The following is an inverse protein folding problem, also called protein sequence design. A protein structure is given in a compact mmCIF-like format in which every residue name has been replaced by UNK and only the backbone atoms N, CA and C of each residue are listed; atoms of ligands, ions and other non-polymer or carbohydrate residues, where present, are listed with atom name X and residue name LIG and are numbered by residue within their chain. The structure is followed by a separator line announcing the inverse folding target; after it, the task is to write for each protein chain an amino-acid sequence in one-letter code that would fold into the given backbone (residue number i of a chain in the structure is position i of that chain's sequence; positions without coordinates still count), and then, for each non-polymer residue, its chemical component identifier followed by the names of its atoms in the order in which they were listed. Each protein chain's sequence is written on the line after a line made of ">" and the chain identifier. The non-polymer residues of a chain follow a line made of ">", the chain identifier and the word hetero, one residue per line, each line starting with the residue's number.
data_IF_268877711561
#
_entry.id   IF_268877711561
#
_cell.length_a   1.000
_cell.length_b   1.000
_cell.length_c   1.000
_cell.angle_alpha   90.00
_cell.angle_beta   90.00
_cell.angle_gamma   90.00
#
_symmetry.space_group_name_H-M   'P 1'
#
loop_
_entity.id
_entity.type
_entity.pdbx_description
1 polymer ?
#
# COMPACT_ATOMS: atom_id res chain seq x y z
N UNK A 1 12.93 12.39 -6.43
CA UNK A 1 14.01 12.54 -4.91
C UNK A 1 15.10 13.69 -5.75
N UNK A 2 15.47 14.38 -4.83
CA UNK A 2 16.71 15.51 -5.04
C UNK A 2 17.86 14.75 -4.61
N UNK A 3 18.74 15.47 -5.20
CA UNK A 3 20.49 14.79 -4.46
C UNK A 3 20.17 15.36 -3.12
N UNK A 4 21.20 14.68 -2.08
CA UNK A 4 21.17 15.50 -1.09
C UNK A 4 22.90 15.80 -0.99
N UNK A 5 23.63 15.90 -0.12
CA UNK A 5 24.64 16.30 0.11
C UNK A 5 25.72 15.03 0.84
N UNK A 6 25.60 13.80 0.42
CA UNK A 6 26.52 12.64 0.28
C UNK A 6 26.29 12.55 -1.18
N UNK A 7 26.04 13.21 -1.96
CA UNK A 7 25.91 12.65 -3.66
C UNK A 7 24.92 11.66 -3.93
N UNK A 8 24.12 11.36 -3.12
CA UNK A 8 22.92 10.60 -2.94
C UNK A 8 21.72 10.78 -2.75
N UNK A 9 20.22 10.63 -2.58
CA UNK A 9 18.94 10.98 -2.42
C UNK A 9 18.94 10.33 -1.24
N UNK A 10 17.92 11.04 -0.73
CA UNK A 10 16.82 10.73 0.73
C UNK A 10 16.50 9.52 0.69
N UNK A 11 16.19 8.37 1.15
CA UNK A 11 15.32 7.85 1.33
C UNK A 11 13.22 8.04 0.82
N UNK A 12 12.84 7.77 -0.08
CA UNK A 12 11.57 7.79 -0.43
C UNK A 12 10.81 6.89 0.03
N UNK A 13 9.55 7.23 0.47
CA UNK A 13 8.70 6.49 1.60
C UNK A 13 7.28 6.22 0.31
N UNK A 14 7.21 6.92 -0.53
CA UNK A 14 6.26 6.62 -1.30
C UNK A 14 6.71 5.53 -2.45
N UNK A 15 6.15 4.35 -3.38
CA UNK A 15 6.39 3.66 -4.34
C UNK A 15 5.43 2.68 -5.05
N UNK A 16 5.78 1.60 -5.43
CA UNK A 16 4.66 0.88 -6.24
C UNK A 16 5.27 -0.33 -5.76
N UNK A 17 3.90 -1.13 -6.03
CA UNK A 17 4.34 -3.05 -5.78
C UNK A 17 3.28 -3.28 -6.59
N UNK A 18 3.48 -4.59 -7.38
CA UNK A 18 2.71 -6.07 -8.62
C UNK A 18 2.41 -6.49 -7.81
N UNK A 19 1.13 -6.98 -7.68
CA UNK A 19 0.39 -8.21 -7.03
C UNK A 19 0.31 -8.89 -8.61
N UNK A 20 0.50 -10.38 -8.57
CA UNK A 20 -0.21 -10.96 -9.97
C UNK A 20 -0.27 -12.48 -9.39
N UNK A 21 -0.98 -13.29 -10.25
CA UNK A 21 -1.49 -14.77 -9.79
C UNK A 21 -2.53 -15.33 -9.89
N UNK A 22 -3.04 -16.76 -10.32
CA UNK A 22 -4.12 -16.91 -10.66
C UNK A 22 -5.66 -16.64 -9.96
N UNK A 23 -5.20 -16.49 -8.76
CA UNK A 23 -6.65 -15.96 -7.57
C UNK A 23 -6.82 -14.23 -7.85
N UNK A 24 -5.73 -13.54 -7.99
CA UNK A 24 -5.73 -11.96 -8.40
C UNK A 24 -6.71 -11.28 -8.52
N UNK A 25 -7.50 -10.37 -8.41
CA UNK A 25 -8.21 -9.86 -9.10
C UNK A 25 -7.60 -8.45 -9.84
N UNK A 26 -6.65 -9.11 -11.21
CA UNK A 26 -5.57 -8.19 -11.76
C UNK A 26 -6.61 -6.91 -12.71
N UNK A 27 -5.79 -6.68 -13.42
CA UNK A 27 -6.52 -5.52 -14.36
C UNK A 27 -6.83 -4.03 -13.76
N UNK A 28 -6.17 -3.80 -12.74
CA UNK A 28 -6.64 -2.82 -11.93
C UNK A 28 -5.71 -1.96 -11.12
N UNK A 29 -5.61 -0.54 -10.68
CA UNK A 29 -4.71 0.00 -10.29
C UNK A 29 -5.36 0.26 -8.53
N UNK A 30 -4.81 -0.10 -7.98
CA UNK A 30 -5.47 -0.01 -6.31
C UNK A 30 -4.58 1.32 -5.69
N UNK A 31 -5.18 2.04 -5.14
CA UNK A 31 -4.39 3.29 -4.57
C UNK A 31 -4.46 4.62 -5.46
N UNK A 32 -3.59 5.47 -5.71
CA UNK A 32 -3.06 6.87 -6.12
C UNK A 32 -1.92 7.44 -6.51
N UNK A 33 -1.62 7.64 -7.83
CA UNK A 33 -0.21 9.13 -7.46
C UNK A 33 -0.44 9.88 -7.18
N UNK A 34 0.14 10.67 -6.27
CA UNK A 34 0.16 12.45 -6.91
C UNK A 34 0.27 13.09 -7.53
N UNK A 35 -0.94 14.33 -7.97
CA UNK A 35 -0.83 14.77 -9.45
C UNK A 35 0.03 15.45 -9.56
N UNK A 36 1.02 15.49 -8.68
CA UNK A 36 2.29 16.61 -8.77
C UNK A 36 3.23 15.85 -7.62
N UNK A 37 4.88 16.05 -8.43
CA UNK A 37 6.06 15.31 -7.28
C UNK A 37 6.06 16.94 -6.92
N UNK A 38 6.08 18.11 -7.19
CA UNK A 38 6.69 19.12 -6.32
C UNK A 38 5.95 19.01 -4.76
N UNK A 39 6.69 20.17 -4.02
CA UNK A 39 6.91 20.28 -2.53
C UNK A 39 5.71 21.28 -2.81
N UNK A 40 4.70 21.17 -1.70
CA UNK A 40 3.54 22.00 -2.45
C UNK A 40 2.16 21.60 -2.75
N UNK A 41 2.10 20.20 -3.53
CA UNK A 41 1.35 20.33 -4.15
C UNK A 41 -0.28 20.30 -3.73
N UNK A 42 -0.89 20.22 -4.50
CA UNK A 42 -2.40 20.09 -4.45
C UNK A 42 -3.11 18.62 -3.05
N UNK A 43 -2.10 17.49 -3.29
CA UNK A 43 -1.98 16.69 -2.59
C UNK A 43 -1.47 16.32 -1.07
N UNK A 44 -0.79 17.22 -1.24
CA UNK A 44 0.12 17.56 0.39
C UNK A 44 0.87 16.07 0.35
N UNK A 45 1.32 15.61 -0.61
CA UNK A 45 1.83 14.26 -0.77
C UNK A 45 3.66 14.31 -0.93
N UNK A 46 3.76 15.62 -1.49
CA UNK A 46 5.11 15.69 -1.75
C UNK A 46 5.70 16.50 -0.31
N UNK A 47 7.10 15.81 0.37
CA UNK A 47 7.84 16.73 1.24
C UNK A 47 8.92 17.48 0.61
N UNK A 48 9.56 17.55 1.34
CA UNK A 48 10.99 18.48 1.09
C UNK A 48 11.73 17.58 0.88
N UNK A 49 12.88 17.82 0.49
CA UNK A 49 13.96 16.98 -0.41
C UNK A 49 13.23 15.72 -1.29
N UNK A 50 12.35 16.02 -2.23
CA UNK A 50 11.56 14.88 -3.41
C UNK A 50 10.81 14.07 -2.65
N UNK A 51 10.81 13.93 -1.32
CA UNK A 51 10.18 12.63 -0.63
C UNK A 51 8.71 12.67 -0.82
N UNK A 52 8.23 11.34 -0.81
CA UNK A 52 6.37 11.59 -0.91
C UNK A 52 6.17 10.66 0.11
N UNK A 53 5.14 10.88 0.92
CA UNK A 53 4.16 9.79 1.39
C UNK A 53 3.44 9.40 0.87
N UNK A 54 3.55 7.81 0.90
CA UNK A 54 2.01 6.76 0.24
C UNK A 54 1.08 7.14 0.33
N UNK A 55 0.22 7.30 -0.61
CA UNK A 55 -2.11 7.59 -0.41
C UNK A 55 -2.29 6.64 -0.28
N UNK A 56 -1.80 4.93 0.32
CA UNK A 56 -2.18 3.94 0.66
C UNK A 56 -1.08 3.21 1.46
N UNK A 57 -1.11 3.37 3.01
CA UNK A 57 -0.28 2.28 3.82
C UNK A 57 -0.33 0.74 2.82
N UNK A 58 1.64 0.25 4.10
CA UNK A 58 1.79 -0.95 3.33
C UNK A 58 0.93 -1.70 3.99
N UNK A 59 0.14 -1.74 5.20
CA UNK A 59 -0.64 -2.75 5.67
C UNK A 59 -1.86 -2.91 4.96
N UNK A 60 -2.32 -2.28 3.69
CA UNK A 60 -3.06 -2.09 3.06
C UNK A 60 -3.47 -3.42 1.94
N UNK A 61 -2.27 -3.84 1.57
CA UNK A 61 -2.10 -5.17 0.90
C UNK A 61 -1.66 -5.92 1.42
N UNK A 62 -1.41 -6.49 2.63
CA UNK A 62 -0.90 -7.38 4.02
C UNK A 62 -2.30 -7.62 4.21
N UNK A 63 -3.38 -6.62 4.64
CA UNK A 63 -4.72 -7.58 5.28
C UNK A 63 -5.07 -8.22 4.71
N UNK A 64 -5.33 -8.46 3.32
CA UNK A 64 -5.97 -9.39 2.71
C UNK A 64 -5.09 -10.19 1.73
N UNK A 65 -4.17 -10.52 1.96
CA UNK A 65 -3.33 -11.19 1.41
C UNK A 65 -3.17 -12.12 2.87
N UNK A 66 -2.91 -11.58 4.28
CA UNK A 66 -3.11 -12.27 5.36
C UNK A 66 -4.31 -13.51 5.68
N UNK A 67 -5.69 -12.38 5.40
CA UNK A 67 -6.31 -13.49 5.09
C UNK A 67 -6.76 -14.46 3.80
N UNK A 68 -6.32 -14.33 2.74
CA UNK A 68 -5.79 -15.06 1.84
C UNK A 68 -5.21 -16.53 2.37
N UNK A 69 -4.20 -16.42 2.96
CA UNK A 69 -3.42 -17.57 3.65
C UNK A 69 -4.02 -18.06 5.04
N UNK A 70 -4.99 -17.48 4.95
CA UNK A 70 -5.97 -18.01 5.98
C UNK A 70 -5.47 -17.92 7.92
N UNK A 71 -4.66 -16.47 7.43
CA UNK A 71 -5.17 -16.09 8.97
C UNK A 71 -6.27 -15.59 9.73
N UNK A 72 -6.87 -16.12 10.70
CA UNK A 72 -7.91 -15.66 11.54
C UNK A 72 -7.91 -14.68 11.85
N UNK A 73 -9.73 -13.54 12.03
CA UNK A 73 -9.59 -12.61 12.41
C UNK A 73 -8.54 -12.34 13.84
N UNK A 74 -8.93 -13.49 14.50
CA UNK A 74 -8.33 -13.69 16.09
C UNK A 74 -6.51 -12.94 16.09
N UNK A 75 -6.54 -13.50 14.70
CA UNK A 75 -4.48 -13.64 14.97
C UNK A 75 -4.12 -12.57 14.25
N UNK A 76 -5.08 -11.44 13.44
CA UNK A 76 -4.75 -10.27 12.63
C UNK A 76 -3.75 -9.12 13.26
N UNK A 77 -4.15 -8.88 14.61
CA UNK A 77 -3.13 -8.54 15.67
C UNK A 77 -1.53 -8.80 15.82
N UNK A 78 -1.45 -9.76 15.61
CA UNK A 78 -0.07 -10.71 15.61
C UNK A 78 0.63 -10.09 14.67
N UNK A 79 -0.30 -10.41 13.45
CA UNK A 79 0.55 -10.39 11.99
C UNK A 79 0.48 -8.97 11.49
N UNK A 80 -0.49 -8.14 11.92
CA UNK A 80 -0.65 -6.87 11.67
C UNK A 80 -0.85 -5.78 12.66
N UNK A 81 -0.08 -5.90 13.30
CA UNK A 81 -0.39 -5.32 14.34
C UNK A 81 -1.02 -3.86 14.62
N UNK A 82 -1.06 -2.84 13.77
CA UNK A 82 -1.39 -1.79 13.27
C UNK A 82 -2.67 -1.75 12.24
N UNK A 83 -3.44 -2.71 11.46
CA UNK A 83 -4.29 -2.62 10.85
C UNK A 83 -5.19 -1.94 11.42
N UNK A 84 -5.52 -1.99 13.24
CA UNK A 84 -6.73 -1.37 13.35
C UNK A 84 -6.79 -0.18 13.64
N UNK A 85 -5.20 0.97 13.36
CA UNK A 85 -4.96 2.26 13.39
C UNK A 85 -5.71 2.87 12.04
N UNK A 86 -5.85 2.14 10.92
CA UNK A 86 -6.30 2.83 9.69
C UNK A 86 -7.74 2.34 9.41
N UNK A 87 -8.32 4.11 9.23
CA UNK A 87 -10.20 3.65 9.29
C UNK A 87 -10.55 2.47 7.65
N UNK A 88 -12.15 2.29 8.51
CA UNK A 88 -12.61 1.81 7.40
C UNK A 88 -12.18 1.96 6.08
N UNK A 89 -12.43 0.82 5.19
CA UNK A 89 -12.01 0.85 3.74
C UNK A 89 -10.66 1.69 3.44
N UNK A 90 -9.52 1.86 4.24
CA UNK A 90 -8.39 2.32 3.55
C UNK A 90 -7.74 0.64 3.41
N UNK A 91 -7.60 -0.16 4.11
CA UNK A 91 -7.32 -1.45 3.77
C UNK A 91 -8.05 -2.28 3.02
N UNK A 92 -7.12 -2.96 1.95
CA UNK A 92 -8.11 -3.87 1.26
C UNK A 92 -8.23 -4.98 1.72
N UNK A 93 -9.30 -6.02 1.81
CA UNK A 93 -9.89 -7.33 2.41
C UNK A 93 -9.39 -8.09 1.63
N UNK A 94 -9.70 -9.64 1.82
CA UNK A 94 -9.23 -10.56 0.78
C UNK A 94 -10.06 -10.59 -0.27
N UNK A 95 -11.41 -9.81 -0.13
CA UNK A 95 -12.39 -9.79 -1.12
C UNK A 95 -12.42 -8.88 -1.85
N UNK A 96 -11.83 -7.58 -1.57
CA UNK A 96 -10.93 -6.73 -2.32
C UNK A 96 -9.65 -7.24 -2.87
N UNK A 97 -9.27 -8.20 -3.10
CA UNK A 97 -7.60 -8.66 -3.73
C UNK A 97 -7.79 -9.65 -4.54
N UNK A 98 -8.96 -11.01 -4.35
CA UNK A 98 -8.49 -12.05 -4.83
C UNK A 98 -9.62 -12.37 -5.23
N UNK A 99 -9.98 -13.53 -6.16
CA UNK A 99 -11.21 -13.67 -6.74
C UNK A 99 -11.91 -14.92 -5.64
N UNK A 100 -12.86 -14.79 -5.37
CA UNK A 100 -13.07 -16.18 -4.49
C UNK A 100 -13.61 -17.79 -4.42
N UNK A 101 -13.09 -17.80 -5.67
CA UNK A 101 -13.19 -18.88 -6.66
C UNK A 101 -11.79 -19.63 -5.75
N UNK A 102 -12.19 -20.51 -5.29
CA UNK A 102 -11.18 -21.49 -5.02
C UNK A 102 -10.49 -22.20 -6.25
N UNK A 103 -9.09 -22.55 -6.22
CA UNK A 103 -8.09 -22.85 -6.94
C UNK A 103 -9.20 -24.28 -7.49
N UNK A 104 -9.59 -24.01 -9.17
CA UNK A 104 -10.35 -25.64 -9.42
C UNK A 104 -9.19 -27.03 -9.64
#
# INVERSE_FOLDING_TARGET
>A
LDPNTGDGSDHGWGGNHFMFGGAVKGGRVLGRYPSDFNEGDADNLALSRGRMIPSTPWDAMWLGTAEWFGIPPSDMDVVLPMHKNFPAGVLYDKAALFDQTPFA
#
